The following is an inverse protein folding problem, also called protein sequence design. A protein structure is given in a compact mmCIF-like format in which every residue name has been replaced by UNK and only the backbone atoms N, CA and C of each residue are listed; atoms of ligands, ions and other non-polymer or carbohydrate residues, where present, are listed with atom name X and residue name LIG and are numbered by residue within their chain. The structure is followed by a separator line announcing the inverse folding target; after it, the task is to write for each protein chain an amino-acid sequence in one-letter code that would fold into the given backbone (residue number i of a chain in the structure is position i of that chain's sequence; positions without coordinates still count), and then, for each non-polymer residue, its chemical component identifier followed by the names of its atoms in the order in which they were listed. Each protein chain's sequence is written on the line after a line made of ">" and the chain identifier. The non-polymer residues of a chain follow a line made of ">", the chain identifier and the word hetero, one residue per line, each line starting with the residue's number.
data_IF_219302323950
#
_entry.id   IF_219302323950
#
_cell.length_a   1.000
_cell.length_b   1.000
_cell.length_c   1.000
_cell.angle_alpha   90.00
_cell.angle_beta   90.00
_cell.angle_gamma   90.00
#
_symmetry.space_group_name_H-M   'P 1'
#
loop_
_entity.id
_entity.type
_entity.pdbx_description
1 polymer ?
#
# COMPACT_ATOMS: atom_id res chain seq x y z
N UNK A 1 -4.85 -33.93 -12.96
CA UNK A 1 -4.19 -34.41 -14.01
C UNK A 1 -4.03 -34.13 -15.63
N UNK A 2 -3.40 -33.63 -15.88
CA UNK A 2 -1.81 -33.57 -15.80
C UNK A 2 -0.85 -33.40 -17.06
N UNK A 3 -0.10 -32.64 -16.60
CA UNK A 3 1.62 -32.65 -17.74
C UNK A 3 1.49 -32.04 -18.61
N UNK A 4 2.33 -31.47 -19.35
CA UNK A 4 3.76 -30.70 -19.02
C UNK A 4 4.42 -30.84 -20.38
N UNK A 5 6.01 -30.08 -19.52
CA UNK A 5 7.12 -29.98 -20.87
C UNK A 5 7.00 -29.30 -22.60
N UNK A 6 7.62 -28.46 -22.73
CA UNK A 6 9.06 -27.61 -23.87
C UNK A 6 9.72 -26.86 -22.66
N UNK A 7 10.60 -26.86 -22.89
CA UNK A 7 12.10 -27.50 -22.94
C UNK A 7 12.26 -27.59 -24.55
N UNK A 8 13.12 -26.96 -25.31
CA UNK A 8 14.05 -26.60 -24.43
C UNK A 8 15.33 -25.54 -25.51
N UNK A 9 16.56 -24.53 -25.17
CA UNK A 9 17.25 -24.84 -25.76
C UNK A 9 18.56 -23.87 -24.95
N UNK A 10 19.79 -24.33 -24.80
CA UNK A 10 20.59 -23.67 -23.60
C UNK A 10 21.82 -23.33 -24.72
N UNK A 11 22.59 -23.00 -23.44
CA UNK A 11 24.64 -22.80 -23.32
C UNK A 11 25.19 -22.30 -24.54
N UNK A 12 25.51 -21.20 -24.24
CA UNK A 12 27.00 -20.15 -24.79
C UNK A 12 27.49 -19.90 -23.53
N UNK A 13 28.27 -20.42 -22.94
CA UNK A 13 29.03 -19.37 -21.60
C UNK A 13 29.83 -18.23 -22.52
N UNK A 14 29.70 -17.59 -21.28
CA UNK A 14 31.06 -16.49 -20.87
C UNK A 14 30.64 -15.77 -19.99
N UNK A 15 31.52 -15.96 -18.46
CA UNK A 15 31.44 -15.70 -17.08
C UNK A 15 31.78 -13.96 -16.79
N UNK A 16 31.36 -13.14 -16.73
CA UNK A 16 31.54 -11.74 -16.86
C UNK A 16 31.06 -11.43 -15.06
N UNK A 17 32.29 -11.88 -13.90
CA UNK A 17 31.96 -11.51 -13.02
C UNK A 17 31.73 -10.02 -12.51
N UNK A 18 30.54 -9.64 -12.79
CA UNK A 18 30.07 -8.28 -12.48
C UNK A 18 29.44 -8.48 -10.89
N UNK A 19 30.16 -8.49 -10.32
CA UNK A 19 29.98 -8.68 -8.62
C UNK A 19 29.39 -7.10 -8.56
N UNK A 20 28.03 -6.87 -9.21
CA UNK A 20 26.87 -6.15 -8.67
C UNK A 20 27.66 -6.16 -6.84
N UNK A 21 27.94 -5.25 -6.57
CA UNK A 21 27.56 -4.70 -4.76
C UNK A 21 26.39 -3.80 -4.89
N UNK A 22 25.43 -4.96 -4.73
CA UNK A 22 23.77 -3.91 -4.80
C UNK A 22 24.14 -3.10 -3.15
N UNK A 23 24.24 -1.75 -3.59
CA UNK A 23 24.62 -1.36 -2.30
C UNK A 23 23.53 -0.47 -2.55
N UNK A 24 22.18 -1.39 -1.52
CA UNK A 24 20.96 -0.73 -1.12
C UNK A 24 20.04 -0.08 -2.04
N UNK A 25 18.81 -0.60 -2.07
CA UNK A 25 18.27 -1.04 -1.22
C UNK A 25 17.44 -1.89 -2.00
N UNK A 26 17.68 -3.46 -1.78
CA UNK A 26 16.93 -4.83 -2.09
C UNK A 26 15.28 -4.57 -2.02
N UNK A 27 14.71 -4.36 -2.94
CA UNK A 27 12.86 -4.74 -2.71
C UNK A 27 12.01 -3.72 -1.47
N UNK A 28 10.99 -3.50 -2.38
CA UNK A 28 9.87 -3.23 -1.79
C UNK A 28 9.00 -3.84 -2.39
N UNK A 29 8.64 -5.24 -2.59
CA UNK A 29 7.28 -5.37 -3.26
C UNK A 29 6.65 -5.42 -2.16
N UNK A 30 5.64 -4.68 -2.51
CA UNK A 30 4.52 -4.53 -0.97
C UNK A 30 3.53 -5.31 -1.32
N UNK A 31 3.87 -6.44 -0.18
CA UNK A 31 3.54 -7.71 -0.40
C UNK A 31 2.83 -8.45 1.31
N UNK A 32 1.40 -8.97 1.15
CA UNK A 32 0.65 -9.44 2.62
C UNK A 32 -0.70 -8.23 1.99
N UNK A 33 -0.98 -8.67 3.42
CA UNK A 33 -2.18 -7.81 3.78
C UNK A 33 -2.62 -6.49 3.63
N UNK A 34 -2.98 -6.07 2.16
CA UNK A 34 -3.14 -4.46 2.18
C UNK A 34 -4.75 -4.43 1.98
N UNK A 35 -5.08 -2.99 3.21
CA UNK A 35 -6.37 -1.98 3.13
C UNK A 35 -6.78 -1.32 2.16
N UNK A 36 -7.77 -1.07 1.57
CA UNK A 36 -8.20 0.10 0.95
C UNK A 36 -9.25 1.10 2.33
N UNK A 37 -8.79 1.85 2.27
CA UNK A 37 -9.25 2.39 3.77
C UNK A 37 -10.82 3.16 3.04
N UNK A 38 -11.77 2.81 3.57
CA UNK A 38 -13.38 3.59 3.34
C UNK A 38 -12.77 5.23 3.91
N UNK A 39 -12.86 6.23 3.88
CA UNK A 39 -13.07 7.18 4.42
C UNK A 39 -14.76 7.61 5.30
N UNK A 40 -14.40 7.48 6.45
CA UNK A 40 -15.89 7.98 6.92
C UNK A 40 -16.50 9.32 7.37
N UNK A 41 -17.39 9.31 7.16
CA UNK A 41 -18.26 10.46 7.28
C UNK A 41 -19.77 10.32 8.14
N UNK A 42 -19.51 11.41 8.49
CA UNK A 42 -20.72 11.70 9.28
C UNK A 42 -22.43 11.53 8.47
N UNK A 43 -23.44 11.44 9.04
CA UNK A 43 -24.96 11.65 7.99
C UNK A 43 -24.74 13.29 7.88
N UNK A 44 -23.94 14.00 7.92
CA UNK A 44 -23.90 14.98 6.74
C UNK A 44 -23.18 15.15 5.59
N UNK A 45 -22.10 13.84 5.63
CA UNK A 45 -21.44 13.83 4.90
C UNK A 45 -19.71 14.27 5.05
N UNK A 46 -19.72 15.08 6.43
CA UNK A 46 -18.12 15.72 6.55
C UNK A 46 -17.43 14.75 6.99
N UNK A 47 -15.85 14.87 7.19
CA UNK A 47 -15.60 13.55 7.55
C UNK A 47 -15.51 13.48 8.63
N UNK A 48 -16.01 11.80 9.17
CA UNK A 48 -15.47 11.59 10.62
C UNK A 48 -14.00 11.01 11.31
N UNK A 49 -13.66 12.17 11.69
CA UNK A 49 -11.89 11.63 11.70
C UNK A 49 -11.82 10.80 12.61
N UNK A 50 -12.44 10.55 13.92
CA UNK A 50 -12.24 9.70 14.94
C UNK A 50 -12.89 8.48 14.70
N UNK A 51 -13.87 7.87 14.05
CA UNK A 51 -13.72 6.61 12.74
C UNK A 51 -12.71 6.32 12.16
N UNK A 52 -12.02 7.72 11.59
CA UNK A 52 -11.01 7.15 10.55
C UNK A 52 -9.58 7.02 11.26
N UNK A 53 -9.80 7.84 12.72
CA UNK A 53 -8.38 7.34 13.71
C UNK A 53 -8.77 6.03 14.27
N UNK A 54 -9.75 5.63 14.76
CA UNK A 54 -9.97 4.37 15.02
C UNK A 54 -10.27 3.27 14.31
N UNK A 55 -10.24 3.18 12.73
CA UNK A 55 -10.21 2.52 11.68
C UNK A 55 -8.42 2.30 11.80
N UNK A 56 -8.03 3.30 11.23
CA UNK A 56 -6.39 3.05 11.50
C UNK A 56 -5.45 2.35 12.74
N UNK A 57 -6.06 2.58 13.55
CA UNK A 57 -5.35 2.18 14.79
C UNK A 57 -6.19 0.28 14.60
N UNK A 58 -7.23 -0.14 14.60
CA UNK A 58 -7.82 -1.44 14.18
C UNK A 58 -6.90 -2.03 13.02
N UNK A 59 -6.21 -1.77 12.07
CA UNK A 59 -5.44 -2.18 11.38
C UNK A 59 -4.04 -1.91 11.49
N UNK A 60 -3.33 -1.06 12.70
CA UNK A 60 -2.33 -1.14 13.18
C UNK A 60 -2.64 -2.64 13.99
N UNK A 61 -3.26 -2.64 14.67
CA UNK A 61 -3.62 -3.35 15.65
C UNK A 61 -3.42 -5.22 15.02
N UNK A 62 -4.04 -4.56 14.27
CA UNK A 62 -4.16 -6.50 13.34
C UNK A 62 -3.09 -6.69 12.25
N UNK A 63 -2.07 -6.20 12.62
CA UNK A 63 -1.05 -6.49 11.55
C UNK A 63 -1.45 -6.18 10.05
N UNK A 64 -1.97 -5.30 9.55
CA UNK A 64 -2.49 -4.92 8.20
C UNK A 64 -0.58 -4.88 8.12
N UNK A 65 -0.13 -5.37 6.30
CA UNK A 65 0.89 -5.02 5.97
C UNK A 65 1.01 -3.73 4.77
N UNK A 66 -0.20 -3.48 4.79
CA UNK A 66 -0.08 -1.60 4.35
C UNK A 66 -1.53 -0.85 4.12
N UNK A 67 -1.66 0.09 3.95
CA UNK A 67 -2.34 1.06 4.08
C UNK A 67 -2.68 1.79 2.83
N UNK A 68 -3.67 1.42 1.95
CA UNK A 68 -4.00 2.68 0.84
C UNK A 68 -4.78 3.23 1.17
N UNK A 69 -4.79 4.65 1.19
CA UNK A 69 -5.48 5.85 1.50
C UNK A 69 -6.07 7.13 0.50
N UNK A 70 -7.27 7.10 0.97
CA UNK A 70 -8.33 8.01 -0.44
C UNK A 70 -7.98 7.18 -1.84
N UNK A 71 -8.27 5.60 -1.84
CA UNK A 71 -8.71 5.54 -3.10
C UNK A 71 -9.95 5.04 -3.90
N UNK A 72 -9.94 4.54 -4.27
CA UNK A 72 -12.10 4.64 -5.33
C UNK A 72 -12.75 4.22 -4.62
N UNK A 73 -12.06 3.34 -2.72
CA UNK A 73 -12.78 2.58 -2.17
C UNK A 73 -12.99 3.64 -0.63
N UNK A 74 -11.58 4.63 -0.86
CA UNK A 74 -11.98 6.06 -0.07
C UNK A 74 -12.31 7.25 -0.41
N UNK A 75 -12.78 6.73 -1.12
CA UNK A 75 -13.99 8.26 -1.69
C UNK A 75 -13.45 9.53 -2.57
N UNK A 76 -12.47 8.72 -3.17
CA UNK A 76 -11.97 9.52 -3.76
C UNK A 76 -12.40 10.58 -5.37
N UNK A 77 -13.64 10.21 -5.31
CA UNK A 77 -14.26 10.67 -6.42
C UNK A 77 -15.18 12.00 -5.51
N UNK A 78 -15.22 12.09 -4.23
CA UNK A 78 -16.14 13.02 -3.58
C UNK A 78 -15.88 13.46 -2.65
N UNK A 79 -14.44 13.79 -2.16
CA UNK A 79 -13.70 14.48 -1.40
C UNK A 79 -12.97 15.61 -2.39
N UNK A 80 -13.40 17.18 -1.87
CA UNK A 80 -12.35 18.06 -2.09
C UNK A 80 -10.72 17.88 -2.25
N UNK A 81 -10.26 18.53 -2.83
CA UNK A 81 -8.19 18.42 -3.16
C UNK A 81 -8.11 18.87 -1.38
N UNK A 82 -8.57 19.83 -0.84
CA UNK A 82 -7.98 19.69 0.44
C UNK A 82 -8.22 18.85 1.38
N UNK A 83 -9.74 18.21 1.22
CA UNK A 83 -10.00 16.99 2.16
C UNK A 83 -8.99 15.75 2.13
N UNK A 84 -9.15 15.40 0.55
CA UNK A 84 -8.33 14.03 0.48
C UNK A 84 -6.99 14.40 0.63
N UNK A 85 -6.42 15.56 0.78
CA UNK A 85 -4.61 16.06 1.64
C UNK A 85 -4.50 15.45 2.74
N UNK A 86 -5.98 16.33 3.68
CA UNK A 86 -5.67 16.14 4.77
C UNK A 86 -6.11 14.43 5.73
N UNK A 87 -6.90 13.66 4.67
CA UNK A 87 -6.88 12.62 5.42
C UNK A 87 -5.72 12.04 5.03
N UNK A 88 -5.02 11.91 3.24
CA UNK A 88 -3.36 11.28 3.60
C UNK A 88 -2.27 11.96 4.60
N UNK A 89 -2.72 12.79 4.82
CA UNK A 89 -1.89 13.55 5.94
C UNK A 89 -2.09 13.03 7.83
N UNK A 90 -3.45 12.99 7.57
CA UNK A 90 -3.87 12.04 8.88
C UNK A 90 -3.20 10.57 9.38
N UNK A 91 -3.45 10.03 7.98
CA UNK A 91 -3.48 8.86 8.03
C UNK A 91 -1.59 8.29 8.40
N UNK A 92 -0.98 9.01 7.16
CA UNK A 92 1.05 8.96 7.38
C UNK A 92 0.82 9.09 8.75
N UNK A 93 0.52 10.46 9.26
CA UNK A 93 1.04 11.13 10.69
C UNK A 93 0.00 9.66 11.78
N UNK A 94 -0.39 9.10 11.83
CA UNK A 94 -0.85 8.24 12.96
C UNK A 94 -0.08 7.02 12.54
N UNK A 95 0.00 6.67 11.50
CA UNK A 95 0.87 5.43 11.32
C UNK A 95 2.55 5.43 11.63
N UNK A 96 2.79 7.24 11.32
CA UNK A 96 4.21 7.13 11.91
C UNK A 96 5.57 6.16 11.27
N UNK A 97 5.32 5.53 10.12
CA UNK A 97 6.09 4.93 9.31
C UNK A 97 6.36 3.57 9.88
N UNK A 98 5.01 3.12 10.51
CA UNK A 98 4.77 1.89 11.05
C UNK A 98 4.98 0.91 10.03
N UNK A 99 4.21 0.51 9.20
CA UNK A 99 3.66 0.40 7.57
C UNK A 99 3.97 1.45 6.77
N UNK A 100 4.17 0.65 5.34
CA UNK A 100 3.89 1.73 4.24
C UNK A 100 2.64 2.06 3.90
N UNK A 101 2.33 3.63 3.78
CA UNK A 101 0.92 4.36 3.01
C UNK A 101 1.19 4.49 1.96
N UNK A 102 0.26 3.94 1.24
CA UNK A 102 -0.35 4.47 -0.48
C UNK A 102 -1.24 5.24 -0.64
N UNK A 103 -0.63 6.41 -1.15
CA UNK A 103 -1.62 7.24 -1.44
C UNK A 103 -2.74 7.54 -2.57
N UNK A 104 -3.62 7.23 -2.82
CA UNK A 104 -4.56 7.71 -3.80
C UNK A 104 -4.31 8.52 -4.08
N UNK A 105 -4.19 8.69 -5.38
CA UNK A 105 -4.31 10.36 -6.47
C UNK A 105 -5.24 10.79 -7.72
#
# INVERSE_FOLDING_TARGET
>A
MAAAQYFACASILAPVPLRLSFSGRSGCMIAGSMVALVTPMDAQGRLDWDSLSKLVDFHLQNGTHAIVAVGTTGESATLDVSEHIEVIRRVVKQVNGRIPVIAGT
#
